data_IF_794341858926
#
_entry.id   IF_794341858926
#
_cell.length_a   1.000
_cell.length_b   1.000
_cell.length_c   1.000
_cell.angle_alpha   90.00
_cell.angle_beta   90.00
_cell.angle_gamma   90.00
#
_symmetry.space_group_name_H-M   'P 1'
#
loop_
_entity.id
_entity.type
_entity.pdbx_description
1 polymer ?
#
# COMPACT_ATOMS: atom_id res chain seq x y z
N UNK A 1 -26.23 -32.51 30.01
CA UNK A 1 -26.91 -33.13 28.33
C UNK A 1 -25.79 -32.31 27.32
N UNK A 2 -25.36 -33.09 26.28
CA UNK A 2 -23.94 -33.34 25.86
C UNK A 2 -24.30 -32.34 25.20
N UNK A 3 -23.59 -30.87 24.43
CA UNK A 3 -23.28 -30.34 23.26
C UNK A 3 -22.91 -31.04 22.39
N UNK A 4 -23.68 -31.73 21.35
CA UNK A 4 -22.69 -32.43 20.31
C UNK A 4 -22.14 -30.95 19.12
N UNK A 5 -20.65 -31.35 18.58
CA UNK A 5 -19.97 -30.61 17.58
C UNK A 5 -20.62 -30.26 17.06
N UNK A 6 -20.74 -29.27 16.64
CA UNK A 6 -21.06 -28.19 15.17
C UNK A 6 -19.68 -27.84 14.76
N UNK A 7 -18.59 -27.74 15.14
CA UNK A 7 -16.72 -27.84 14.45
C UNK A 7 -16.70 -28.98 13.64
N UNK A 8 -16.98 -29.80 13.32
CA UNK A 8 -16.62 -31.04 11.88
C UNK A 8 -16.45 -30.50 10.71
N UNK A 9 -17.48 -29.81 10.72
CA UNK A 9 -17.63 -29.55 8.89
C UNK A 9 -16.91 -28.60 7.97
N UNK A 10 -16.68 -27.33 8.68
CA UNK A 10 -15.65 -26.26 8.48
C UNK A 10 -14.15 -27.21 8.83
N UNK A 11 -13.59 -27.51 9.38
CA UNK A 11 -12.87 -28.10 9.98
C UNK A 11 -12.27 -29.59 8.82
N UNK A 12 -13.02 -29.87 8.59
CA UNK A 12 -12.94 -31.09 7.75
C UNK A 12 -12.49 -30.55 6.25
N UNK A 13 -13.45 -29.69 5.75
CA UNK A 13 -13.48 -28.48 4.44
C UNK A 13 -12.30 -28.01 4.40
N UNK A 14 -11.72 -27.06 5.58
CA UNK A 14 -10.09 -26.86 5.37
C UNK A 14 -9.18 -27.46 5.46
N UNK A 15 -9.30 -29.11 6.25
CA UNK A 15 -8.51 -30.00 6.01
C UNK A 15 -8.13 -30.88 4.68
N UNK A 16 -9.26 -30.27 3.85
CA UNK A 16 -9.26 -30.90 2.84
C UNK A 16 -8.74 -30.65 1.87
N UNK A 17 -8.97 -29.17 1.75
CA UNK A 17 -7.97 -27.70 0.57
C UNK A 17 -6.51 -27.92 1.77
N UNK A 18 -6.15 -27.86 2.41
CA UNK A 18 -4.60 -28.18 3.00
C UNK A 18 -4.07 -28.96 2.39
N UNK A 19 -4.64 -30.57 2.14
CA UNK A 19 -4.42 -32.03 1.44
C UNK A 19 -4.40 -31.43 0.43
N UNK A 20 -5.00 -30.49 -0.50
CA UNK A 20 -5.06 -30.23 -2.05
C UNK A 20 -3.72 -29.51 -2.16
N UNK A 21 -3.25 -28.47 -1.43
CA UNK A 21 -2.57 -27.60 -1.59
C UNK A 21 -0.99 -28.57 -1.50
N UNK A 22 -0.87 -29.49 -0.03
CA UNK A 22 0.13 -30.25 0.10
C UNK A 22 0.53 -31.22 -1.02
N UNK A 23 -0.59 -31.77 -2.24
CA UNK A 23 -0.71 -32.31 -3.04
C UNK A 23 0.21 -31.59 -4.31
N UNK A 24 -0.18 -30.74 -4.27
CA UNK A 24 0.04 -29.85 -5.93
C UNK A 24 1.62 -29.37 -5.31
N UNK A 25 1.99 -29.07 -3.96
CA UNK A 25 3.49 -28.45 -3.40
C UNK A 25 4.09 -29.60 -3.98
N UNK A 26 3.64 -30.62 -3.76
CA UNK A 26 4.52 -32.59 -3.87
C UNK A 26 4.40 -32.59 -5.25
N UNK A 27 3.60 -32.58 -5.83
CA UNK A 27 3.88 -32.53 -7.81
C UNK A 27 5.05 -31.53 -7.98
N UNK A 28 4.82 -30.20 -7.79
CA UNK A 28 5.92 -29.19 -7.80
C UNK A 28 7.27 -29.21 -7.38
N UNK A 29 7.71 -30.35 -6.33
CA UNK A 29 8.77 -30.83 -6.40
C UNK A 29 8.91 -31.87 -6.88
N UNK A 30 8.15 -33.17 -7.75
CA UNK A 30 8.46 -34.09 -8.11
C UNK A 30 8.98 -33.75 -9.73
N UNK A 31 8.23 -32.44 -10.03
CA UNK A 31 8.27 -32.30 -11.49
C UNK A 31 8.77 -30.91 -12.24
N UNK A 32 10.38 -30.93 -12.31
CA UNK A 32 10.84 -29.70 -12.35
C UNK A 32 10.74 -28.92 -13.02
N UNK A 33 10.05 -29.62 -14.63
CA UNK A 33 9.44 -28.57 -15.53
C UNK A 33 8.17 -27.76 -15.92
N UNK A 34 7.75 -28.51 -14.28
CA UNK A 34 6.12 -27.80 -14.35
C UNK A 34 6.01 -27.13 -13.53
N UNK A 35 7.39 -27.08 -12.40
CA UNK A 35 6.93 -26.42 -11.39
C UNK A 35 6.77 -24.86 -11.33
N UNK A 36 7.19 -24.15 -12.10
CA UNK A 36 6.65 -22.55 -11.65
C UNK A 36 5.42 -22.22 -12.31
N UNK A 37 5.14 -23.54 -13.22
CA UNK A 37 3.54 -23.60 -13.32
C UNK A 37 2.58 -23.58 -12.45
N UNK A 38 2.82 -25.18 -11.87
CA UNK A 38 2.34 -25.08 -10.52
C UNK A 38 2.00 -24.50 -9.44
N UNK A 39 3.20 -23.66 -8.95
CA UNK A 39 3.33 -22.70 -7.82
C UNK A 39 2.29 -21.56 -8.35
N UNK A 40 2.84 -20.83 -9.57
CA UNK A 40 2.06 -20.05 -10.09
C UNK A 40 0.39 -20.06 -9.76
N UNK A 41 -0.44 -21.70 -10.58
CA UNK A 41 -1.20 -22.06 -10.13
C UNK A 41 -2.39 -22.22 -9.09
N UNK A 42 -1.13 -22.64 -7.96
CA UNK A 42 -1.42 -22.50 -6.71
C UNK A 42 -1.43 -21.23 -5.64
N UNK A 43 -0.54 -19.80 -6.41
CA UNK A 43 -0.73 -18.91 -5.74
C UNK A 43 -2.02 -18.30 -6.01
N UNK A 44 -2.91 -18.26 -7.85
CA UNK A 44 -3.61 -18.13 -8.27
C UNK A 44 -5.09 -18.48 -7.13
N UNK A 45 -5.03 -19.61 -7.29
CA UNK A 45 -6.58 -20.39 -6.20
C UNK A 45 -5.92 -19.82 -4.78
N UNK A 46 -5.13 -19.97 -4.24
CA UNK A 46 -5.19 -19.24 -2.85
C UNK A 46 -5.94 -17.68 -2.49
N UNK A 47 -5.23 -17.74 -3.77
CA UNK A 47 -5.27 -15.29 -3.70
C UNK A 47 -7.01 -15.51 -4.10
N UNK A 48 -7.88 -16.76 -4.81
CA UNK A 48 -9.71 -16.51 -5.04
C UNK A 48 -9.96 -15.82 -4.05
N UNK A 49 -10.97 -15.41 -3.98
CA UNK A 49 -12.13 -14.76 -3.55
C UNK A 49 -12.75 -15.68 -3.14
N UNK A 50 -13.38 -16.18 -1.85
CA UNK A 50 -14.55 -17.34 -1.17
C UNK A 50 -15.86 -17.06 -1.52
N UNK A 51 -15.93 -18.16 -2.83
CA UNK A 51 -17.52 -18.18 -3.32
C UNK A 51 -18.63 -18.27 -2.38
N UNK A 52 -19.72 -17.46 -2.25
CA UNK A 52 -20.89 -17.67 -1.12
C UNK A 52 -21.47 -18.98 -0.67
N UNK A 53 -21.08 -20.08 -1.73
CA UNK A 53 -21.20 -21.36 -0.85
C UNK A 53 -20.40 -22.12 -0.38
N UNK A 54 -18.97 -21.40 -0.64
CA UNK A 54 -18.21 -21.50 0.44
C UNK A 54 -17.86 -21.01 2.02
N UNK A 55 -18.62 -19.61 1.85
CA UNK A 55 -18.62 -18.55 2.86
C UNK A 55 -19.79 -19.43 3.92
N UNK A 56 -20.83 -19.77 3.70
CA UNK A 56 -22.25 -20.27 4.30
C UNK A 56 -21.73 -21.46 4.96
N UNK A 57 -20.75 -22.54 4.36
CA UNK A 57 -19.80 -23.46 5.25
C UNK A 57 -18.65 -23.27 5.94
N UNK A 58 -17.83 -22.04 5.15
CA UNK A 58 -16.88 -21.95 6.61
C UNK A 58 -17.67 -20.64 7.82
N UNK A 59 -18.55 -19.91 7.45
CA UNK A 59 -18.70 -18.65 8.80
C UNK A 59 -20.74 -19.30 9.16
N UNK A 60 -21.08 -20.89 8.45
CA UNK A 60 -22.41 -21.33 9.30
C UNK A 60 -22.22 -21.54 10.97
N UNK A 61 -22.92 -19.96 11.54
CA UNK A 61 -23.46 -20.34 12.45
C UNK A 61 -22.48 -19.69 13.93
N UNK A 62 -21.90 -17.92 13.83
CA UNK A 62 -21.69 -17.65 15.25
C UNK A 62 -22.10 -15.96 15.54
N UNK A 63 -22.79 -15.58 14.26
CA UNK A 63 -23.55 -14.36 14.04
C UNK A 63 -25.21 -14.68 14.99
N UNK A 64 -25.35 -15.08 15.92
CA UNK A 64 -26.54 -14.63 17.21
C UNK A 64 -25.91 -13.96 18.07
N UNK A 65 -25.20 -12.50 17.82
CA UNK A 65 -25.40 -11.33 18.52
C UNK A 65 -24.89 -9.93 18.06
N UNK A 66 -26.37 -9.39 18.52
CA UNK A 66 -26.43 -8.25 17.78
C UNK A 66 -25.00 -7.05 18.11
N UNK A 67 -24.61 -6.43 17.41
CA UNK A 67 -24.19 -5.02 16.79
C UNK A 67 -24.47 -3.90 15.51
N UNK A 68 -25.18 -3.38 15.65
CA UNK A 68 -25.47 -2.36 14.50
C UNK A 68 -24.16 -1.55 13.80
N UNK A 69 -24.32 -1.96 12.70
CA UNK A 69 -23.43 -0.83 11.67
C UNK A 69 -21.99 -0.48 12.16
N UNK A 70 -21.00 -1.23 11.85
CA UNK A 70 -19.37 -0.67 11.19
C UNK A 70 -19.60 -0.83 9.62
N UNK A 71 -19.73 -0.16 9.19
CA UNK A 71 -19.85 0.27 7.82
C UNK A 71 -18.70 0.51 6.99
N UNK A 72 -17.10 -0.45 7.55
CA UNK A 72 -16.48 0.05 7.51
C UNK A 72 -15.43 -0.54 6.80
N UNK A 73 -15.37 -2.25 6.18
CA UNK A 73 -14.76 -3.04 5.21
C UNK A 73 -16.16 -4.15 4.97
N UNK A 74 -16.08 -3.40 3.37
CA UNK A 74 -16.55 -4.23 2.70
C UNK A 74 -15.57 -5.33 2.54
N UNK A 75 -15.18 -6.19 3.09
CA UNK A 75 -14.14 -6.92 2.70
C UNK A 75 -14.06 -8.40 2.10
N UNK A 76 -13.94 -8.30 0.33
CA UNK A 76 -13.58 -10.09 -0.09
C UNK A 76 -13.01 -11.06 0.67
N UNK A 77 -13.36 -11.63 1.15
CA UNK A 77 -13.03 -12.44 2.04
C UNK A 77 -12.16 -13.79 1.18
N UNK A 78 -11.08 -13.56 1.30
CA UNK A 78 -10.06 -14.88 -0.32
C UNK A 78 -9.64 -15.95 1.08
N UNK A 79 -9.48 -16.73 0.14
CA UNK A 79 -8.85 -18.11 0.68
C UNK A 79 -7.49 -18.21 1.64
N UNK A 80 -6.83 -17.59 1.61
CA UNK A 80 -5.06 -17.17 2.11
C UNK A 80 -5.71 -17.00 3.17
N UNK A 81 -6.54 -15.73 3.39
CA UNK A 81 -7.05 -15.18 4.67
C UNK A 81 -7.61 -16.25 6.31
N UNK A 82 -8.34 -17.45 5.24
CA UNK A 82 -9.33 -17.99 5.99
C UNK A 82 -8.20 -19.33 6.38
N UNK A 83 -7.61 -19.65 5.32
CA UNK A 83 -6.15 -20.73 5.79
C UNK A 83 -5.06 -19.96 6.79
N UNK A 84 -4.62 -18.86 6.72
CA UNK A 84 -4.11 -18.11 7.77
C UNK A 84 -4.50 -18.64 9.32
N UNK A 85 -5.48 -18.16 9.70
CA UNK A 85 -6.39 -18.63 10.57
C UNK A 85 -6.50 -19.79 10.87
N UNK A 86 -6.51 -20.77 9.97
CA UNK A 86 -6.84 -22.42 10.06
C UNK A 86 -5.56 -22.72 10.44
N UNK A 87 -4.08 -22.12 10.00
CA UNK A 87 -3.46 -22.61 10.63
C UNK A 87 -2.64 -22.20 11.65
N UNK A 88 -2.90 -21.15 11.99
CA UNK A 88 -3.03 -21.19 13.77
C UNK A 88 -3.47 -21.65 14.30
N UNK A 89 -4.80 -21.37 14.10
CA UNK A 89 -5.41 -23.01 15.18
C UNK A 89 -4.99 -24.50 14.92
N UNK A 90 -4.91 -24.89 13.86
CA UNK A 90 -4.45 -25.96 13.79
C UNK A 90 -2.82 -26.15 13.10
N UNK A 91 -1.97 -26.02 14.13
CA UNK A 91 -0.38 -25.56 13.38
C UNK A 91 0.14 -27.32 12.59
N UNK A 92 -0.11 -28.40 13.30
CA UNK A 92 0.62 -29.23 12.67
C UNK A 92 0.26 -29.62 11.18
N UNK A 93 -1.29 -29.38 10.84
CA UNK A 93 -1.56 -29.35 9.56
C UNK A 93 -1.10 -28.30 8.43
N UNK A 94 -0.31 -27.24 9.12
CA UNK A 94 0.23 -25.93 8.25
C UNK A 94 1.72 -26.75 8.47
N UNK A 95 2.16 -27.43 9.31
CA UNK A 95 4.05 -27.86 9.40
C UNK A 95 4.58 -28.18 8.08
N UNK A 96 3.30 -29.40 7.55
CA UNK A 96 4.05 -30.11 6.34
C UNK A 96 3.46 -29.73 4.92
N UNK A 97 3.16 -28.63 5.20
CA UNK A 97 3.07 -27.62 3.96
C UNK A 97 4.68 -26.34 3.96
N UNK A 98 4.93 -26.35 5.29
CA UNK A 98 5.89 -25.10 5.75
C UNK A 98 7.17 -25.80 5.04
N UNK A 99 7.15 -27.13 5.47
CA UNK A 99 8.29 -28.33 5.08
C UNK A 99 8.66 -28.16 3.59
N UNK A 100 7.70 -28.17 3.23
CA UNK A 100 7.46 -28.24 1.33
C UNK A 100 7.99 -26.86 0.97
N UNK A 101 6.84 -25.54 1.42
CA UNK A 101 7.86 -24.62 0.67
C UNK A 101 9.05 -24.16 1.40
N UNK A 102 9.70 -24.82 2.03
CA UNK A 102 11.06 -24.37 2.66
C UNK A 102 11.89 -25.12 1.56
N UNK A 103 11.01 -26.04 0.79
CA UNK A 103 12.61 -27.04 -0.01
C UNK A 103 12.08 -26.08 -1.13
N UNK A 104 11.19 -25.44 -1.80
CA UNK A 104 11.19 -24.86 -2.54
C UNK A 104 11.20 -23.32 -2.74
N UNK A 105 12.10 -22.71 -1.60
CA UNK A 105 12.55 -21.53 -1.82
C UNK A 105 12.85 -20.79 -2.97
N UNK A 106 13.57 -21.36 -3.07
CA UNK A 106 14.78 -20.78 -4.36
C UNK A 106 13.57 -20.21 -5.67
N UNK A 107 12.55 -20.82 -5.66
CA UNK A 107 11.69 -20.48 -6.92
C UNK A 107 10.80 -19.11 -6.89
N UNK A 108 10.07 -18.77 -8.12
CA UNK A 108 9.09 -17.94 -8.17
C UNK A 108 7.92 -18.57 -7.51
N UNK A 109 6.86 -17.60 -6.78
CA UNK A 109 5.84 -17.86 -6.50
C UNK A 109 6.04 -18.32 -4.51
N UNK A 110 7.08 -19.09 -4.25
CA UNK A 110 7.51 -19.76 -2.80
C UNK A 110 6.76 -18.87 -1.89
N UNK A 111 7.60 -17.58 -2.21
CA UNK A 111 7.34 -16.43 -1.16
C UNK A 111 6.48 -15.81 -1.07
N UNK A 112 5.57 -15.82 -2.02
CA UNK A 112 4.16 -15.16 -2.18
C UNK A 112 3.04 -16.23 -1.70
N UNK A 113 3.33 -17.84 -1.71
CA UNK A 113 2.52 -18.77 -1.38
C UNK A 113 2.52 -18.78 0.58
N UNK A 114 3.99 -18.47 0.71
CA UNK A 114 4.58 -18.23 2.03
C UNK A 114 3.96 -17.39 2.65
N UNK A 115 3.98 -16.05 2.24
CA UNK A 115 3.64 -14.87 2.80
C UNK A 115 1.59 -14.79 3.18
N UNK A 116 0.93 -15.48 1.97
CA UNK A 116 -0.26 -15.55 2.24
C UNK A 116 -0.85 -16.45 2.96
N UNK A 117 -0.18 -17.36 3.10
CA UNK A 117 -0.37 -18.62 3.89
C UNK A 117 0.01 -18.73 5.74
N UNK A 118 1.09 -18.11 5.84
CA UNK A 118 1.62 -18.25 6.74
C UNK A 118 1.94 -16.97 7.58
N UNK A 119 1.50 -15.92 6.91
CA UNK A 119 1.49 -14.51 7.77
C UNK A 119 0.81 -14.28 9.39
N UNK A 120 0.00 -15.22 9.17
CA UNK A 120 -0.33 -14.86 11.15
C UNK A 120 0.27 -16.26 11.67
N UNK A 121 0.60 -16.92 11.16
CA UNK A 121 0.96 -17.93 11.99
C UNK A 121 2.55 -17.50 12.69
N UNK A 122 3.69 -16.95 11.58
CA UNK A 122 4.54 -16.24 12.18
C UNK A 122 5.10 -15.82 13.07
N UNK A 123 3.78 -14.95 14.29
CA UNK A 123 3.89 -14.11 15.11
C UNK A 123 3.01 -15.29 16.10
N UNK A 124 2.50 -16.37 16.10
CA UNK A 124 1.41 -17.01 16.87
C UNK A 124 2.52 -18.08 17.52
N UNK A 125 3.34 -18.85 16.50
CA UNK A 125 4.18 -19.67 16.98
C UNK A 125 5.84 -19.23 17.61
N UNK A 126 5.85 -19.92 18.64
CA UNK A 126 6.99 -20.22 19.47
C UNK A 126 8.15 -20.78 18.14
N UNK A 127 8.83 -19.65 17.74
CA UNK A 127 10.42 -20.37 16.79
C UNK A 127 11.54 -20.04 18.04
N UNK A 128 12.56 -21.06 17.95
CA UNK A 128 13.13 -20.61 19.30
C UNK A 128 14.48 -20.25 18.24
N UNK A 129 14.65 -20.70 17.03
CA UNK A 129 15.89 -20.37 16.39
C UNK A 129 15.92 -19.26 15.86
N UNK A 130 16.51 -18.23 16.01
CA UNK A 130 17.12 -16.88 15.41
C UNK A 130 17.25 -16.60 13.98
N UNK A 131 17.61 -17.65 13.60
CA UNK A 131 17.89 -17.92 11.92
C UNK A 131 16.63 -18.04 11.05
N UNK A 132 16.16 -19.28 11.67
CA UNK A 132 14.81 -19.80 11.34
C UNK A 132 13.96 -18.53 10.98
N UNK A 133 13.93 -18.11 12.10
CA UNK A 133 12.59 -16.66 11.96
C UNK A 133 13.27 -15.54 11.37
N UNK A 134 14.57 -15.36 11.26
CA UNK A 134 15.00 -14.21 10.31
C UNK A 134 14.46 -14.46 8.73
N UNK A 135 14.72 -16.11 8.30
CA UNK A 135 14.25 -16.58 7.02
C UNK A 135 13.10 -16.47 6.78
N UNK A 136 12.38 -16.64 7.92
CA UNK A 136 10.84 -16.46 7.67
C UNK A 136 10.49 -15.42 7.20
N UNK A 137 10.95 -14.45 8.39
CA UNK A 137 10.34 -12.93 8.23
C UNK A 137 11.16 -12.03 7.02
N UNK A 138 12.25 -12.71 6.37
CA UNK A 138 12.52 -12.08 5.05
C UNK A 138 11.79 -12.19 4.23
N UNK A 139 11.47 -13.90 4.20
CA UNK A 139 10.23 -14.19 2.62
C UNK A 139 8.54 -13.73 3.25
N UNK A 140 8.84 -13.55 4.47
CA UNK A 140 7.51 -13.31 4.60
C UNK A 140 7.21 -11.11 3.84
N UNK A 141 8.56 -10.34 4.04
CA UNK A 141 8.37 -8.97 3.31
C UNK A 141 8.51 -9.41 2.30
N UNK A 142 9.30 -10.42 1.45
CA UNK A 142 9.51 -10.44 0.10
C UNK A 142 8.75 -11.23 -0.78
N UNK A 143 7.83 -11.93 0.09
CA UNK A 143 6.35 -11.96 -0.82
C UNK A 143 5.30 -11.18 -0.34
N UNK A 144 4.79 -10.36 0.33
CA UNK A 144 3.87 -9.05 0.67
C UNK A 144 4.58 -8.29 -0.31
N UNK A 145 5.96 -7.78 -0.39
CA UNK A 145 6.30 -6.92 -1.37
C UNK A 145 5.48 -7.24 -2.79
N UNK A 146 5.91 -8.59 -2.94
CA UNK A 146 5.35 -8.86 -4.67
C UNK A 146 4.05 -9.23 -4.64
N UNK A 147 3.24 -10.01 -3.68
CA UNK A 147 2.00 -9.91 -4.00
C UNK A 147 1.29 -8.22 -3.35
N UNK A 148 1.68 -7.17 -3.08
CA UNK A 148 1.42 -6.13 -3.57
C UNK A 148 1.34 -5.12 -4.40
N UNK A 149 2.48 -5.89 -5.26
CA UNK A 149 2.71 -5.04 -6.37
C UNK A 149 2.28 -5.66 -7.73
N UNK A 150 1.61 -6.92 -7.12
CA UNK A 150 0.01 -7.82 -8.34
C UNK A 150 -1.01 -6.85 -7.88
N UNK A 151 -1.30 -6.14 -6.95
CA UNK A 151 -2.50 -5.45 -6.60
C UNK A 151 -2.43 -4.24 -7.01
N UNK A 152 -0.93 -3.42 -7.17
CA UNK A 152 -0.82 -2.39 -8.07
C UNK A 152 -1.05 -2.61 -9.35
N UNK A 153 -0.46 -3.78 -9.90
CA UNK A 153 -0.53 -3.90 -11.45
C UNK A 153 -1.86 -4.20 -11.65
N UNK A 154 -2.99 -4.44 -10.93
CA UNK A 154 -4.54 -5.09 -11.52
C UNK A 154 -4.72 -3.81 -11.22
N UNK A 155 -4.52 -2.84 -10.36
CA UNK A 155 -5.42 -1.95 -9.67
C UNK A 155 -6.48 -2.41 -9.03
N UNK A 156 -5.69 -3.37 -8.13
CA UNK A 156 -7.01 -4.11 -7.29
C UNK A 156 -6.52 -4.22 -5.44
N UNK A 157 -7.35 -4.37 -4.46
CA UNK A 157 -7.03 -4.80 -3.31
C UNK A 157 -7.17 -5.63 -2.86
N UNK A 158 -6.98 -7.11 -3.04
CA UNK A 158 -7.10 -8.27 -2.84
C UNK A 158 -6.45 -8.79 -1.90
N UNK A 159 -5.27 -8.34 -1.64
CA UNK A 159 -4.45 -8.12 -0.19
C UNK A 159 -4.27 -7.39 0.84
N UNK A 160 -5.52 -6.61 0.63
CA UNK A 160 -5.70 -5.63 1.52
C UNK A 160 -5.68 -5.80 3.14
N UNK A 161 -6.63 -7.32 3.19
CA UNK A 161 -6.75 -8.41 4.48
C UNK A 161 -5.03 -8.48 5.31
N UNK A 162 -4.27 -8.86 4.12
CA UNK A 162 -2.97 -9.06 4.58
C UNK A 162 -2.32 -7.88 4.93
N UNK A 163 -1.99 -6.77 4.24
CA UNK A 163 -1.34 -5.45 4.66
C UNK A 163 -2.35 -4.63 6.20
N UNK A 164 -3.67 -5.05 6.25
CA UNK A 164 -4.46 -4.45 7.43
C UNK A 164 -3.85 -5.52 8.42
N UNK A 165 -3.79 -6.37 8.32
CA UNK A 165 -3.30 -7.27 9.55
C UNK A 165 -1.52 -6.68 10.13
N UNK A 166 -0.72 -6.98 8.89
CA UNK A 166 0.72 -6.58 9.25
C UNK A 166 0.99 -4.97 9.43
N UNK A 167 -0.07 -3.84 9.22
CA UNK A 167 0.14 -2.98 9.65
C UNK A 167 -0.47 -3.00 10.83
N UNK A 168 -1.55 -2.94 11.10
CA UNK A 168 -2.74 -2.98 12.58
C UNK A 168 -2.00 -3.90 13.86
N UNK A 169 -2.33 -5.02 13.16
CA UNK A 169 -1.95 -6.25 14.68
C UNK A 169 -0.23 -6.62 14.26
N UNK A 170 0.40 -6.36 13.57
CA UNK A 170 1.93 -6.71 13.74
C UNK A 170 3.05 -5.15 14.28
N UNK A 171 2.48 -4.20 13.10
CA UNK A 171 3.53 -2.89 13.74
C UNK A 171 3.20 -2.29 14.57
N UNK A 172 1.58 -1.78 14.45
CA UNK A 172 1.05 -0.98 15.48
C UNK A 172 0.81 -1.78 17.18
N UNK A 173 1.56 -2.75 17.05
CA UNK A 173 1.54 -3.79 18.33
C UNK A 173 3.04 -4.32 18.62
N UNK A 174 3.69 -3.04 19.31
CA UNK A 174 4.91 -3.82 19.51
C UNK A 174 5.23 -4.95 19.90
N UNK A 175 4.20 -5.40 20.63
CA UNK A 175 4.69 -7.03 21.42
C UNK A 175 4.78 -8.09 20.29
N UNK A 176 3.88 -7.48 19.24
CA UNK A 176 4.48 -8.53 18.18
C UNK A 176 5.21 -8.51 17.34
N UNK A 177 5.58 -7.09 17.16
CA UNK A 177 7.14 -6.38 16.36
C UNK A 177 8.38 -6.70 17.06
N UNK A 178 8.30 -7.09 18.04
CA UNK A 178 9.61 -7.53 19.19
C UNK A 178 9.95 -8.86 19.36
N UNK A 179 8.56 -9.78 18.58
CA UNK A 179 8.79 -11.00 17.87
C UNK A 179 9.82 -11.58 17.06
N UNK A 180 10.03 -10.24 15.75
CA UNK A 180 10.86 -10.67 14.62
C UNK A 180 12.19 -10.13 14.87
N UNK A 181 13.13 -10.53 14.42
CA UNK A 181 14.52 -9.75 13.80
C UNK A 181 14.65 -8.23 13.69
N UNK A 182 15.38 -7.23 14.36
CA UNK A 182 15.23 -5.67 14.39
C UNK A 182 15.56 -5.34 12.72
N UNK A 183 16.39 -6.52 11.90
CA UNK A 183 16.69 -6.30 10.74
C UNK A 183 15.20 -6.73 9.42
N UNK A 184 14.46 -7.44 9.97
CA UNK A 184 12.70 -7.79 9.02
C UNK A 184 11.95 -6.30 10.09
N UNK A 185 11.77 -6.12 10.89
CA UNK A 185 11.40 -5.08 11.57
C UNK A 185 11.48 -3.96 10.86
N UNK A 186 12.81 -3.55 9.81
CA UNK A 186 13.25 -2.58 9.04
C UNK A 186 12.10 -2.90 7.65
N UNK A 187 13.01 -3.69 7.15
CA UNK A 187 12.07 -4.25 6.19
C UNK A 187 10.72 -4.04 5.83
N UNK A 188 9.86 -4.44 7.01
CA UNK A 188 8.33 -4.17 7.02
C UNK A 188 8.24 -2.84 7.05
N UNK A 189 8.97 -2.03 8.14
CA UNK A 189 8.63 -0.95 7.62
C UNK A 189 8.27 -0.20 6.39
N UNK A 190 9.68 -0.70 5.54
CA UNK A 190 9.99 -0.03 4.81
C UNK A 190 8.78 -0.27 3.23
N UNK A 191 8.41 -1.54 3.22
CA UNK A 191 7.61 -2.39 2.96
C UNK A 191 6.01 -1.49 3.29
N UNK A 192 5.70 -1.51 4.75
CA UNK A 192 4.24 -0.84 4.51
C UNK A 192 4.58 0.61 4.14
N UNK A 193 5.72 1.17 4.44
CA UNK A 193 5.87 2.44 4.24
C UNK A 193 5.39 3.06 2.15
N UNK A 194 5.75 1.81 1.62
CA UNK A 194 5.59 2.24 0.42
C UNK A 194 3.79 1.84 -0.17
N UNK A 195 3.33 1.21 0.24
CA UNK A 195 1.87 0.66 0.07
C UNK A 195 0.70 1.07 1.08
N UNK A 196 1.15 2.04 2.39
CA UNK A 196 0.11 2.72 3.02
C UNK A 196 -0.80 3.54 2.48
N UNK A 197 -0.57 4.40 1.58
CA UNK A 197 -1.06 5.17 0.53
C UNK A 197 -2.22 4.56 0.17
N UNK A 198 -1.63 3.34 -0.77
CA UNK A 198 -2.37 2.75 -1.79
C UNK A 198 -3.76 2.36 -1.43
N UNK A 199 -3.52 1.44 -0.03
CA UNK A 199 -4.48 0.76 0.93
C UNK A 199 -5.12 1.78 1.65
N UNK A 200 -5.07 3.04 1.41
CA UNK A 200 -5.59 3.95 1.80
C UNK A 200 -5.94 4.30 3.60
N UNK A 201 -4.71 3.84 4.22
CA UNK A 201 -4.76 3.64 5.44
C UNK A 201 -3.79 4.72 6.03
N UNK A 202 -4.13 6.04 5.51
CA UNK A 202 -3.65 7.11 5.99
C UNK A 202 -3.80 7.86 7.20
N UNK A 203 -4.96 7.38 7.78
CA UNK A 203 -5.83 7.59 9.10
C UNK A 203 -4.73 6.93 10.27
N UNK A 204 -3.62 5.91 9.88
CA UNK A 204 -2.98 5.32 10.52
C UNK A 204 -1.33 5.85 10.62
N UNK A 205 -1.07 6.27 9.78
CA UNK A 205 0.69 6.90 9.37
C UNK A 205 1.07 7.89 10.80
N UNK A 206 -0.10 8.45 11.35
CA UNK A 206 0.23 9.07 12.56
C UNK A 206 1.26 8.32 13.59
N UNK A 207 0.40 6.86 14.22
CA UNK A 207 0.65 5.69 15.04
C UNK A 207 2.05 5.24 14.65
N UNK A 208 1.96 5.12 12.80
CA UNK A 208 2.88 4.42 12.37
C UNK A 208 4.28 5.15 12.68
N UNK A 209 4.23 6.47 12.14
CA UNK A 209 5.51 6.96 12.20
C UNK A 209 5.95 6.77 13.92
N UNK A 210 5.07 6.69 14.70
CA UNK A 210 5.44 6.59 15.95
C UNK A 210 6.14 5.56 16.29
N UNK A 211 6.11 4.34 15.66
CA UNK A 211 6.62 2.99 16.07
C UNK A 211 7.34 2.39 15.01
N UNK A 212 8.29 3.60 15.17
CA UNK A 212 9.65 3.26 14.46
C UNK A 212 10.86 2.74 14.95
N UNK A 213 11.02 1.48 13.92
CA UNK A 213 12.07 0.79 14.64
C UNK A 213 13.22 0.78 14.43
N UNK A 214 14.56 0.61 15.15
CA UNK A 214 16.10 1.07 15.48
C UNK A 214 16.69 1.04 14.17
N UNK A 215 17.36 1.91 13.58
CA UNK A 215 17.99 2.15 12.59
C UNK A 215 19.16 2.84 12.71
N UNK A 216 20.30 1.93 12.48
CA UNK A 216 21.69 1.99 12.96
C UNK A 216 22.25 3.57 12.36
N UNK A 217 21.46 3.62 10.82
CA UNK A 217 21.98 5.00 9.93
C UNK A 217 20.74 6.26 10.19
N UNK A 218 19.96 5.79 11.17
CA UNK A 218 18.52 7.03 11.34
C UNK A 218 19.47 8.18 11.08
N UNK A 219 20.46 8.72 11.57
CA UNK A 219 20.85 9.70 12.52
C UNK A 219 21.97 10.18 11.05
N UNK A 220 21.89 9.59 9.67
CA UNK A 220 22.52 10.40 8.48
C UNK A 220 22.05 10.52 7.73
N UNK A 221 20.11 9.95 7.71
CA UNK A 221 19.18 10.48 6.93
C UNK A 221 18.47 10.99 7.34
N UNK A 222 17.57 10.32 8.87
CA UNK A 222 16.61 11.73 9.59
C UNK A 222 15.89 10.77 10.25
N UNK A 223 14.86 11.83 11.12
CA UNK A 223 13.53 11.11 11.29
C UNK A 223 12.90 9.74 10.68
N UNK A 224 12.02 9.47 11.45
CA UNK A 224 10.59 8.71 10.68
C UNK A 224 10.25 9.08 9.29
N UNK A 225 10.03 10.50 9.46
CA UNK A 225 8.94 11.04 8.58
C UNK A 225 10.53 10.95 7.38
N UNK A 226 11.45 11.45 7.50
CA UNK A 226 12.52 11.10 6.55
C UNK A 226 12.54 10.24 6.21
N UNK A 227 12.61 8.98 6.38
CA UNK A 227 12.48 7.36 5.48
C UNK A 227 11.22 7.21 5.09
N UNK A 228 10.60 7.30 6.06
CA UNK A 228 8.95 7.40 4.91
C UNK A 228 8.60 7.95 3.60
N UNK A 229 9.34 9.33 3.70
CA UNK A 229 9.37 10.24 2.81
C UNK A 229 10.16 10.18 1.15
N UNK A 230 11.16 9.02 1.76
CA UNK A 230 12.20 8.57 0.75
C UNK A 230 11.56 7.59 0.12
N UNK A 231 11.39 6.64 1.34
CA UNK A 231 10.90 5.54 0.29
C UNK A 231 9.68 5.62 -0.39
N UNK A 232 8.65 6.44 -0.11
CA UNK A 232 7.33 7.00 -0.72
C UNK A 232 7.87 7.60 -2.25
N UNK A 233 8.69 8.78 -2.41
CA UNK A 233 9.55 8.92 -3.66
C UNK A 233 9.87 7.94 -4.82
N UNK A 234 10.60 6.83 -3.89
CA UNK A 234 10.91 5.93 -4.74
C UNK A 234 10.28 4.88 -5.33
N UNK A 235 9.21 4.91 -4.47
CA UNK A 235 7.97 4.51 -5.01
C UNK A 235 7.29 5.01 -6.19
N UNK A 236 6.77 6.07 -6.21
CA UNK A 236 6.41 7.18 -7.07
C UNK A 236 7.19 6.63 -8.68
N UNK A 237 8.53 7.14 -8.37
CA UNK A 237 9.66 6.41 -9.89
C UNK A 237 9.34 5.55 -10.21
N UNK A 238 8.94 4.26 -9.64
CA UNK A 238 8.14 2.77 -10.01
C UNK A 238 7.00 2.35 -10.52
N UNK A 239 6.01 3.42 -10.09
CA UNK A 239 4.66 3.27 -10.46
C UNK A 239 4.56 3.72 -11.87
N UNK A 240 4.13 2.67 -12.69
CA UNK A 240 3.92 2.91 -14.16
C UNK A 240 2.17 3.11 -14.71
N UNK A 241 1.22 2.68 -13.27
CA UNK A 241 0.15 2.76 -13.76
C UNK A 241 -0.54 3.92 -13.36
N UNK A 242 -0.85 4.65 -14.20
CA UNK A 242 -2.19 5.74 -13.89
C UNK A 242 -3.00 5.98 -13.10
N UNK A 243 -3.70 5.43 -12.85
CA UNK A 243 -4.84 5.46 -12.02
C UNK A 243 -4.11 5.55 -10.39
N UNK A 244 -3.45 4.27 -10.26
CA UNK A 244 -2.39 4.14 -8.99
C UNK A 244 -1.75 5.33 -8.66
N UNK A 245 -0.95 6.21 -9.67
CA UNK A 245 -0.05 7.07 -9.24
C UNK A 245 -0.75 8.15 -9.58
N UNK A 246 -1.78 8.69 -9.96
CA UNK A 246 -2.88 9.54 -9.58
C UNK A 246 -3.43 9.72 -7.86
N UNK A 247 -3.91 8.09 -7.71
CA UNK A 247 -4.48 8.55 -6.22
C UNK A 247 -3.10 8.43 -5.05
N UNK A 248 -2.01 8.26 -5.49
CA UNK A 248 -0.62 8.47 -4.75
C UNK A 248 -0.47 9.95 -4.54
N UNK A 249 -0.30 10.74 -6.05
CA UNK A 249 -0.22 12.13 -6.02
C UNK A 249 -1.68 12.73 -4.78
N UNK A 250 -2.75 12.50 -5.12
CA UNK A 250 -3.34 12.87 -4.41
C UNK A 250 -3.25 12.67 -2.70
N UNK A 251 -2.79 12.05 -2.61
CA UNK A 251 -2.73 11.60 -1.35
C UNK A 251 -1.34 12.08 -0.60
N UNK A 252 -0.59 12.62 -1.34
CA UNK A 252 0.85 12.68 -0.75
C UNK A 252 0.39 14.20 -0.10
N UNK A 253 -0.54 14.71 -0.73
CA UNK A 253 -0.65 16.39 -0.28
C UNK A 253 -0.62 16.23 1.85
N UNK A 254 -1.29 14.97 2.25
CA UNK A 254 -1.25 14.79 3.61
C UNK A 254 0.13 15.02 4.41
N UNK A 255 1.60 14.83 3.12
CA UNK A 255 2.13 14.91 4.47
C UNK A 255 3.33 16.74 4.41
N UNK A 256 1.55 17.26 4.50
CA UNK A 256 1.70 18.84 4.60
C UNK A 256 2.12 19.46 6.11
N UNK A 257 3.07 20.38 6.30
CA UNK A 257 3.44 20.19 7.43
C UNK A 257 4.35 19.18 8.76
N UNK A 258 4.67 18.03 8.13
CA UNK A 258 5.57 17.30 8.20
C UNK A 258 6.95 17.86 8.50
N UNK A 259 7.60 17.40 9.32
CA UNK A 259 9.17 18.33 9.51
C UNK A 259 9.99 16.86 8.82
N UNK A 260 10.42 17.77 7.85
CA UNK A 260 11.43 16.71 7.02
C UNK A 260 12.88 17.80 6.97
N UNK A 261 13.82 16.87 6.97
CA UNK A 261 15.25 17.24 6.32
C UNK A 261 15.20 17.70 5.36
N UNK A 262 16.01 18.95 4.94
CA UNK A 262 16.13 19.68 3.73
C UNK A 262 16.76 18.76 2.45
N UNK A 263 17.55 18.08 2.89
CA UNK A 263 17.75 17.07 1.44
C UNK A 263 16.64 15.88 0.95
N UNK A 264 15.53 15.35 1.93
CA UNK A 264 14.81 14.63 2.06
C UNK A 264 13.10 15.81 1.55
N UNK A 265 13.08 16.90 1.39
CA UNK A 265 12.14 17.35 1.45
C UNK A 265 12.53 18.12 -0.37
N UNK A 266 13.90 18.13 -0.42
CA UNK A 266 14.76 18.14 -1.49
C UNK A 266 13.93 17.65 -2.45
N UNK A 267 14.65 15.93 -2.37
CA UNK A 267 14.65 14.66 -2.94
C UNK A 267 12.79 14.41 -3.49
N UNK A 268 12.04 14.97 -2.82
CA UNK A 268 10.90 14.76 -2.82
C UNK A 268 10.07 15.91 -3.78
N UNK A 269 10.73 17.53 -3.79
CA UNK A 269 10.65 18.03 -4.65
C UNK A 269 10.71 17.66 -6.04
N UNK A 270 11.87 17.37 -5.86
CA UNK A 270 12.92 16.65 -7.44
C UNK A 270 11.47 15.54 -8.09
N UNK A 271 11.26 14.62 -7.17
CA UNK A 271 10.94 13.42 -7.58
C UNK A 271 9.29 14.28 -8.33
N UNK A 272 8.34 14.79 -7.57
CA UNK A 272 7.16 15.65 -8.20
C UNK A 272 7.32 16.58 -9.23
N UNK A 273 8.55 17.38 -9.30
CA UNK A 273 9.14 17.96 -10.33
C UNK A 273 9.14 17.56 -11.70
N UNK A 274 9.64 15.93 -11.40
CA UNK A 274 10.12 15.05 -12.52
C UNK A 274 8.55 14.74 -13.12
N UNK A 275 7.13 14.39 -12.95
CA UNK A 275 6.24 14.38 -13.31
C UNK A 275 5.43 15.40 -13.75
N UNK A 276 6.05 16.76 -13.51
CA UNK A 276 5.25 17.78 -14.42
C UNK A 276 5.88 18.05 -15.70
N UNK A 277 6.58 17.43 -16.47
CA UNK A 277 7.18 17.74 -17.66
C UNK A 277 6.40 16.95 -18.61
N UNK A 278 6.27 17.35 -19.78
CA UNK A 278 5.82 16.24 -20.86
C UNK A 278 7.57 15.59 -21.60
N UNK A 279 8.67 15.56 -20.92
CA UNK A 279 9.60 14.64 -21.35
C UNK A 279 10.03 13.33 -20.89
N UNK A 280 11.14 12.88 -21.04
CA UNK A 280 10.98 11.21 -21.01
C UNK A 280 11.86 11.23 -19.38
N UNK A 281 11.87 9.27 -19.09
CA UNK A 281 11.81 8.44 -20.10
C UNK A 281 10.62 7.80 -19.22
N UNK A 282 9.44 8.55 -19.02
CA UNK A 282 7.90 8.18 -19.23
C UNK A 282 7.15 9.13 -19.51
N UNK A 283 6.56 9.70 -20.35
CA UNK A 283 5.50 10.65 -20.58
C UNK A 283 4.18 10.50 -19.76
N UNK A 284 4.72 11.20 -18.57
CA UNK A 284 3.47 10.83 -17.62
C UNK A 284 1.82 11.70 -18.72
N UNK A 285 0.84 11.37 -18.04
CA UNK A 285 -0.23 11.54 -19.27
C UNK A 285 -0.42 13.17 -18.64
N UNK A 286 -1.74 14.09 -19.14
CA UNK A 286 -2.16 15.55 -18.90
C UNK A 286 -2.77 15.27 -17.62
N UNK A 287 -3.36 14.27 -16.73
CA UNK A 287 -4.18 13.90 -15.90
C UNK A 287 -2.61 13.85 -14.26
N UNK A 288 -2.05 12.94 -14.49
CA UNK A 288 -0.72 13.01 -14.37
C UNK A 288 -0.11 14.19 -14.10
N UNK A 289 0.64 14.65 -15.05
CA UNK A 289 1.18 16.31 -15.38
C UNK A 289 0.48 17.45 -13.61
N UNK A 290 -1.15 17.86 -14.30
CA UNK A 290 -1.28 18.23 -13.52
C UNK A 290 -1.87 18.30 -11.96
N UNK A 291 -2.27 16.66 -11.74
CA UNK A 291 -2.21 15.83 -10.33
C UNK A 291 -0.77 16.36 -9.60
N UNK A 292 0.51 16.44 -10.65
CA UNK A 292 1.60 16.52 -9.69
C UNK A 292 2.19 17.92 -9.52
N UNK A 293 1.49 18.88 -10.43
CA UNK A 293 1.96 19.87 -10.09
C UNK A 293 0.77 20.73 -9.13
N UNK A 294 -0.34 20.29 -8.87
CA UNK A 294 -1.08 20.48 -7.93
C UNK A 294 -0.53 19.81 -5.90
N UNK A 295 -0.13 18.52 -6.10
CA UNK A 295 0.65 18.27 -4.96
C UNK A 295 1.93 18.67 -5.17
N UNK A 296 2.42 19.48 -5.76
CA UNK A 296 4.24 19.86 -6.26
C UNK A 296 3.94 21.65 -5.28
N UNK A 297 2.69 22.37 -5.86
CA UNK A 297 2.09 23.64 -5.11
C UNK A 297 1.72 23.68 -3.94
N UNK A 298 0.76 22.61 -3.34
CA UNK A 298 0.27 22.54 -2.21
C UNK A 298 1.47 21.99 -1.14
N UNK A 299 2.46 21.33 -1.45
CA UNK A 299 3.33 20.87 -0.06
C UNK A 299 4.36 21.89 -0.38
N UNK A 300 4.69 22.57 -1.74
CA UNK A 300 5.90 23.73 -1.68
C UNK A 300 5.53 24.93 -2.08
N UNK A 301 4.65 25.77 -1.37
CA UNK A 301 4.15 26.88 -2.07
C UNK A 301 4.81 27.93 -2.30
N UNK A 302 6.48 28.29 -1.02
CA UNK A 302 7.17 28.93 -1.69
C UNK A 302 7.93 28.26 -2.59
N UNK A 303 8.00 29.36 -4.01
CA UNK A 303 8.41 29.11 -5.91
C UNK A 303 7.40 28.94 -6.38
N UNK A 304 5.95 28.97 -5.78
CA UNK A 304 5.33 28.55 -6.72
C UNK A 304 5.08 29.28 -8.11
N UNK A 305 4.97 30.71 -8.21
CA UNK A 305 4.82 31.93 -8.75
C UNK A 305 5.87 31.84 -10.00
N UNK A 306 7.07 31.51 -9.67
CA UNK A 306 8.41 31.22 -10.84
C UNK A 306 8.47 29.84 -11.13
N UNK A 307 7.97 28.58 -10.27
CA UNK A 307 7.90 27.42 -11.41
C UNK A 307 6.89 27.34 -12.46
N UNK A 308 5.76 28.09 -12.62
CA UNK A 308 4.67 28.38 -13.45
C UNK A 308 5.00 29.03 -14.53
N UNK A 309 6.00 30.43 -14.21
CA UNK A 309 6.57 30.98 -15.10
C UNK A 309 7.88 30.44 -16.19
N UNK A 310 8.59 29.63 -14.86
CA UNK A 310 9.67 28.67 -16.14
C UNK A 310 9.41 28.16 -16.97
N UNK A 311 7.98 27.20 -16.47
CA UNK A 311 7.27 26.20 -17.14
C UNK A 311 6.35 26.81 -18.45
N UNK A 312 6.19 28.00 -18.43
CA UNK A 312 5.65 28.90 -19.54
C UNK A 312 6.36 29.31 -20.33
N UNK A 313 7.79 29.72 -19.84
CA UNK A 313 8.85 29.89 -20.88
C UNK A 313 8.98 28.35 -21.70
N UNK A 314 9.34 27.85 -21.09
CA UNK A 314 9.61 26.38 -21.88
C UNK A 314 8.76 25.66 -22.90
N UNK A 315 7.56 25.89 -22.65
CA UNK A 315 6.13 25.62 -23.54
C UNK A 315 6.47 26.30 -24.49
N UNK A 316 6.29 27.73 -24.46
CA UNK A 316 6.40 29.09 -25.50
C UNK A 316 7.57 28.68 -26.32
N UNK A 317 9.34 28.39 -25.91
CA UNK A 317 10.05 28.17 -26.66
C UNK A 317 9.78 26.48 -27.84
N UNK A 318 8.48 25.95 -27.53
CA UNK A 318 8.41 24.56 -28.11
C UNK A 318 7.60 24.74 -29.37
N UNK A 319 7.69 25.17 -31.23
CA UNK A 319 7.07 24.95 -31.87
C UNK A 319 5.49 24.28 -31.88
N UNK A 320 5.45 23.49 -31.15
CA UNK A 320 4.22 23.00 -31.40
C UNK A 320 3.37 23.64 -30.92
N UNK A 321 3.25 23.61 -29.68
CA UNK A 321 2.61 23.67 -28.69
C UNK A 321 2.25 25.58 -28.52
N UNK A 322 2.63 26.36 -28.89
CA UNK A 322 2.54 27.68 -28.58
C UNK A 322 1.21 28.51 -28.98
N UNK A 323 0.34 28.07 -29.65
CA UNK A 323 -0.53 29.14 -30.07
C UNK A 323 -1.95 28.48 -29.31
N UNK A 324 -1.93 27.37 -28.55
CA UNK A 324 -2.73 26.87 -27.76
C UNK A 324 -2.39 26.97 -26.51
N UNK A 325 -1.49 27.25 -26.17
CA UNK A 325 -0.46 27.50 -25.01
C UNK A 325 -0.63 29.03 -24.51
N UNK A 326 -0.59 29.87 -25.88
CA UNK A 326 -0.63 31.28 -25.64
C UNK A 326 -2.03 31.86 -24.98
N UNK A 327 -3.01 31.12 -25.96
CA UNK A 327 -4.87 30.99 -25.64
C UNK A 327 -5.01 30.85 -24.31
N UNK A 328 -4.71 30.02 -23.85
CA UNK A 328 -5.13 29.52 -22.41
C UNK A 328 -4.18 30.32 -21.01
N UNK A 329 -3.11 30.72 -21.19
CA UNK A 329 -2.81 31.41 -20.39
C UNK A 329 -3.31 32.97 -20.81
N UNK A 330 -3.45 33.72 -22.08
CA UNK A 330 -4.28 35.24 -21.62
C UNK A 330 -5.78 34.59 -21.01
N UNK A 331 -6.00 33.56 -21.48
CA UNK A 331 -7.76 33.15 -20.37
C UNK A 331 -7.65 32.85 -19.40
N UNK A 332 -6.28 32.73 -19.03
CA UNK A 332 -6.39 32.40 -17.45
C UNK A 332 -5.62 33.78 -17.17
N UNK A 333 -5.38 34.99 -17.69
CA UNK A 333 -4.43 36.39 -17.24
C UNK A 333 -6.39 37.03 -17.05
N UNK A 334 -6.66 36.71 -18.14
CA UNK A 334 -8.54 37.32 -18.17
C UNK A 334 -8.96 37.10 -17.14
N UNK A 335 -9.16 35.58 -16.82
CA UNK A 335 -10.22 35.25 -15.97
C UNK A 335 -9.36 35.91 -14.72
N UNK A 336 -8.27 35.53 -14.00
CA UNK A 336 -7.16 36.41 -12.84
C UNK A 336 -7.66 38.03 -12.34
N UNK A 337 -7.64 38.59 -13.30
CA UNK A 337 -7.99 40.11 -13.82
C UNK A 337 -9.38 40.05 -13.31
N UNK A 338 -10.42 39.37 -14.18
CA UNK A 338 -11.79 39.45 -13.77
C UNK A 338 -12.29 38.88 -12.33
N UNK A 339 -11.43 37.84 -11.78
CA UNK A 339 -11.83 37.93 -10.23
C UNK A 339 -11.18 38.39 -9.57
N UNK A 340 -10.41 39.16 -9.69
CA UNK A 340 -9.62 40.00 -8.79
C UNK A 340 -10.57 41.55 -8.78
N UNK A 341 -10.72 42.43 -10.26
CA UNK A 341 -11.82 43.10 -10.20
C UNK A 341 -13.39 42.65 -9.49
N UNK A 342 -13.65 41.79 -9.76
CA UNK A 342 -15.09 41.03 -9.07
C UNK A 342 -14.70 40.91 -7.47
N UNK A 343 -13.66 40.47 -7.01
CA UNK A 343 -13.63 40.77 -5.61
C UNK A 343 -13.11 42.13 -5.13
N UNK A 344 -12.76 43.27 -5.87
CA UNK A 344 -12.42 44.41 -5.42
C UNK A 344 -13.66 45.28 -5.91
N UNK A 345 -14.85 44.46 -6.58
CA UNK A 345 -16.15 45.17 -6.67
C UNK A 345 -16.74 45.01 -5.43
N UNK A 346 -17.02 43.53 -4.89
CA UNK A 346 -17.62 42.89 -3.73
C UNK A 346 -16.89 43.03 -2.35
N UNK A 347 -15.76 43.66 -2.66
CA UNK A 347 -14.86 44.38 -1.39
C UNK A 347 -15.59 45.63 -1.30
N UNK A 348 -15.98 46.13 -2.35
CA UNK A 348 -16.10 47.75 -1.72
C UNK A 348 -18.03 47.82 -2.08
N UNK A 349 -18.87 47.11 -2.42
CA UNK A 349 -19.82 46.97 -1.53
C UNK A 349 -19.61 46.53 -0.44
N UNK A 350 -19.23 45.34 -0.24
CA UNK A 350 -19.48 45.39 1.54
C UNK A 350 -18.92 45.97 2.51
N UNK A 351 -17.77 47.19 1.90
CA UNK A 351 -17.19 48.45 2.65
C UNK A 351 -18.82 49.49 2.61
N UNK A 352 -19.66 49.76 1.49
CA UNK A 352 -20.81 50.78 1.02
C UNK A 352 -22.11 50.05 2.41
N UNK A 353 -22.02 48.54 2.58
CA UNK A 353 -23.19 47.97 3.19
C UNK A 353 -23.24 48.26 4.75
N UNK A 354 -21.84 48.00 5.31
CA UNK A 354 -21.45 48.76 6.59
C UNK A 354 -21.56 50.02 7.41
N UNK A 355 -22.95 50.52 7.90
CA UNK A 355 -22.86 51.41 8.51
C UNK A 355 -22.00 52.27 9.53
N UNK A 356 -21.68 53.37 9.24
CA UNK A 356 -20.65 54.06 10.15
C UNK A 356 -21.34 53.76 11.84
N UNK A 357 -20.98 53.27 12.89
CA UNK A 357 -21.05 53.15 13.51
C UNK A 357 -20.64 54.24 14.37
N UNK A 358 -21.49 55.07 14.67
CA UNK A 358 -21.35 56.44 15.56
C UNK A 358 -21.40 56.20 16.77
#
# INVERSE_FOLDING_TARGET
MQKASSTPRSSAYLSALTQEIQKKLQKALASPSQRPNLLQELFADIALEVDDRAKDVILSKEEDLISPADDSVDGQLCFYDVLADYYVRVPESGKSILDLIVQLWSQSFASHIFALLFHKWLFEAELNNSEVLLRYSSALVQGATNVFWIDIQTNTRRFQSLFCYLLEEVVLEPARLNKIPVQAQRDLYLLLSRFILFYNSVDKLASFLKQFPAFPNAFLVGGPADFFVIELADQLQKLKIEPVLLHYLSQIKLLQGMELRMTTSTRLKSCLYSFTFPGGPMYPTRAVRHAAWDALDFLFPVGRYPRHLISLFFRLLYPWCWPSSCWNFVMSCIKAILYSLFGLIFSSWVKLIRPKRS
#
